data_IF_549532674280
#
_entry.id   IF_549532674280
#
_cell.length_a   1.000
_cell.length_b   1.000
_cell.length_c   1.000
_cell.angle_alpha   90.00
_cell.angle_beta   90.00
_cell.angle_gamma   90.00
#
_symmetry.space_group_name_H-M   'P 1'
#
loop_
_entity.id
_entity.type
_entity.pdbx_description
1 polymer ?
#
# COMPACT_ATOMS: atom_id res chain seq x y z
N UNK A 1 20.54 -2.65 17.20
CA UNK A 1 19.23 -3.05 17.20
C UNK A 1 18.10 -2.72 18.65
N UNK A 2 18.66 -3.31 19.69
CA UNK A 2 18.13 -2.82 21.05
C UNK A 2 18.02 -1.79 21.04
N UNK A 3 19.73 -0.87 21.82
CA UNK A 3 19.80 0.68 21.53
C UNK A 3 19.04 1.99 21.22
N UNK A 4 18.60 1.60 19.66
CA UNK A 4 17.60 2.81 19.22
C UNK A 4 16.46 2.52 19.70
N UNK A 5 16.11 1.42 20.01
CA UNK A 5 14.26 0.84 20.74
C UNK A 5 14.50 1.97 21.79
N UNK A 6 15.36 1.62 22.73
CA UNK A 6 15.28 1.88 24.21
C UNK A 6 15.71 3.75 24.28
N UNK A 7 16.30 4.11 23.14
CA UNK A 7 16.51 5.85 23.25
C UNK A 7 15.14 6.50 22.72
N UNK A 8 14.35 5.62 21.48
CA UNK A 8 13.64 6.57 21.46
C UNK A 8 12.05 5.84 22.06
N UNK A 9 11.92 4.83 23.04
CA UNK A 9 10.51 4.73 24.09
C UNK A 9 10.60 6.02 25.23
N UNK A 10 11.92 6.20 25.65
CA UNK A 10 12.17 6.97 26.90
C UNK A 10 11.91 8.68 26.50
N UNK A 11 11.85 9.08 25.05
CA UNK A 11 11.50 10.32 24.81
C UNK A 11 10.18 10.63 24.47
N UNK A 12 9.33 9.75 23.58
CA UNK A 12 7.56 9.84 23.29
C UNK A 12 6.85 9.52 24.17
N UNK A 13 7.04 9.28 25.57
CA UNK A 13 5.50 9.04 26.40
C UNK A 13 4.99 10.13 27.03
N UNK A 14 5.81 11.69 26.70
CA UNK A 14 5.57 12.61 27.53
C UNK A 14 4.96 13.88 27.10
N UNK A 15 4.48 13.49 25.40
CA UNK A 15 4.09 14.59 24.76
C UNK A 15 2.76 14.11 23.79
N UNK A 16 1.91 13.28 24.67
CA UNK A 16 0.38 13.09 23.73
C UNK A 16 -0.13 14.34 23.63
N UNK A 17 -0.31 15.34 22.09
CA UNK A 17 -1.04 16.13 22.13
C UNK A 17 -2.13 16.62 22.45
N UNK A 18 -2.52 17.32 23.63
CA UNK A 18 -3.96 17.48 24.40
C UNK A 18 -5.04 17.88 23.73
N UNK A 19 -6.43 17.02 23.69
CA UNK A 19 -7.33 17.23 22.50
C UNK A 19 -7.30 16.19 21.47
N UNK A 20 -6.95 14.94 21.78
CA UNK A 20 -7.16 13.78 20.63
C UNK A 20 -8.03 12.58 21.09
N UNK A 21 -9.06 12.30 20.88
CA UNK A 21 -9.47 11.21 21.25
C UNK A 21 -8.71 10.29 21.43
N UNK A 22 -9.08 9.99 22.84
CA UNK A 22 -8.26 8.72 23.87
C UNK A 22 -8.55 7.41 22.73
N UNK A 23 -9.19 6.90 22.21
CA UNK A 23 -9.79 6.26 21.01
C UNK A 23 -8.29 5.89 19.94
N UNK A 24 -8.10 6.54 19.91
CA UNK A 24 -7.38 7.31 18.50
C UNK A 24 -5.80 6.76 18.67
N UNK A 25 -5.49 7.28 20.04
CA UNK A 25 -3.81 7.00 20.48
C UNK A 25 -3.97 5.17 20.62
N UNK A 26 -4.66 4.94 20.92
CA UNK A 26 -4.92 3.14 21.25
C UNK A 26 -4.49 2.43 20.09
N UNK A 27 -3.57 1.46 19.87
CA UNK A 27 -3.09 0.79 18.76
C UNK A 27 -4.24 -0.17 18.60
N UNK A 28 -3.97 -1.12 18.12
CA UNK A 28 -4.97 -2.51 17.84
C UNK A 28 -4.30 -3.53 16.79
N UNK A 29 -4.03 -4.87 17.34
CA UNK A 29 -3.22 -5.48 16.73
C UNK A 29 -4.39 -6.81 16.56
N UNK A 30 -4.48 -7.85 15.75
CA UNK A 30 -5.52 -8.54 15.13
C UNK A 30 -4.27 -9.43 14.07
N UNK A 31 -4.50 -10.96 14.40
CA UNK A 31 -3.85 -12.16 13.96
C UNK A 31 -4.50 -12.59 12.89
N UNK A 32 -4.31 -12.78 11.73
CA UNK A 32 -5.64 -13.55 11.14
C UNK A 32 -4.06 -13.83 9.84
N UNK A 33 -5.06 -15.02 9.43
CA UNK A 33 -4.83 -16.49 8.37
C UNK A 33 -5.16 -16.21 7.33
N UNK A 34 -4.36 -16.46 5.90
CA UNK A 34 -4.83 -16.00 4.89
C UNK A 34 -4.32 -17.34 3.73
N UNK A 35 -5.43 -17.86 3.01
CA UNK A 35 -4.94 -18.76 2.74
C UNK A 35 -5.55 -18.19 1.21
N UNK A 36 -4.24 -17.86 0.42
CA UNK A 36 -3.89 -17.03 -0.77
C UNK A 36 -4.70 -18.66 -1.93
N UNK A 37 -5.81 -18.22 -2.77
CA UNK A 37 -5.90 -18.96 -3.87
C UNK A 37 -6.11 -18.37 -5.07
N UNK A 38 -4.73 -18.27 -5.66
CA UNK A 38 -5.14 -17.02 -7.17
C UNK A 38 -4.89 -15.40 -7.00
N UNK A 39 -3.92 -15.22 -7.63
CA UNK A 39 -3.93 -13.44 -7.97
C UNK A 39 -3.74 -13.11 -9.40
N UNK A 40 -5.20 -12.53 -10.01
CA UNK A 40 -5.39 -12.45 -11.31
C UNK A 40 -4.92 -10.88 -12.05
N UNK A 41 -5.23 -9.96 -10.63
CA UNK A 41 -5.86 -8.99 -11.18
C UNK A 41 -3.72 -7.66 -12.07
N UNK A 42 -2.79 -8.46 -11.92
CA UNK A 42 -1.74 -7.61 -12.15
C UNK A 42 -1.14 -7.83 -14.22
N UNK A 43 -1.76 -9.22 -14.09
CA UNK A 43 -1.45 -9.71 -15.33
C UNK A 43 -2.02 -9.07 -16.73
N UNK A 44 -3.45 -8.43 -16.61
CA UNK A 44 -3.67 -7.84 -18.27
C UNK A 44 -2.80 -6.96 -18.62
N UNK A 45 -2.23 -5.97 -18.06
CA UNK A 45 -1.60 -4.37 -18.72
C UNK A 45 -0.38 -5.44 -18.87
N UNK A 46 0.17 -5.99 -18.29
CA UNK A 46 1.41 -6.59 -18.82
C UNK A 46 1.78 -7.55 -20.10
N UNK A 47 0.12 -8.08 -20.54
CA UNK A 47 -0.33 -9.24 -21.71
C UNK A 47 -0.34 -8.11 -22.33
N UNK A 48 -1.17 -6.72 -22.20
CA UNK A 48 -1.65 -6.17 -24.03
C UNK A 48 -0.41 -5.41 -24.21
N UNK A 49 0.62 -5.30 -23.07
CA UNK A 49 1.80 -4.78 -23.73
C UNK A 49 2.68 -5.58 -24.07
N UNK A 50 2.76 -6.99 -23.74
CA UNK A 50 3.36 -7.48 -24.51
C UNK A 50 2.90 -8.63 -26.15
N UNK A 51 1.76 -8.34 -26.05
CA UNK A 51 1.13 -8.53 -27.33
C UNK A 51 1.50 -7.14 -28.05
N UNK A 52 1.30 -6.41 -27.73
CA UNK A 52 1.13 -5.20 -28.90
C UNK A 52 2.76 -4.83 -29.19
N UNK A 53 3.42 -5.51 -28.82
CA UNK A 53 5.32 -5.29 -29.16
C UNK A 53 5.87 -6.65 -29.65
N UNK A 54 4.62 -7.25 -29.91
CA UNK A 54 5.08 -8.81 -30.35
C UNK A 54 5.54 -9.67 -30.05
N UNK A 55 6.00 -9.58 -28.77
CA UNK A 55 6.91 -10.81 -27.86
C UNK A 55 5.81 -12.06 -27.45
N UNK A 56 4.84 -11.98 -27.65
CA UNK A 56 3.62 -13.07 -27.38
C UNK A 56 2.65 -13.34 -28.56
N UNK A 57 2.77 -14.84 -29.44
CA UNK A 57 2.65 -15.06 -30.22
C UNK A 57 2.13 -16.47 -29.78
N UNK A 58 0.55 -16.79 -29.98
CA UNK A 58 -0.57 -17.74 -30.01
C UNK A 58 -0.85 -17.39 -28.50
N UNK A 59 -2.46 -18.06 -28.01
CA UNK A 59 -3.22 -17.98 -26.85
C UNK A 59 -3.72 -16.64 -26.56
N UNK A 60 -3.09 -15.03 -26.57
CA UNK A 60 -3.79 -14.18 -26.01
C UNK A 60 -4.87 -13.79 -26.09
N UNK A 61 -5.35 -13.54 -27.87
CA UNK A 61 -6.83 -13.68 -28.45
C UNK A 61 -7.90 -14.07 -27.98
N UNK A 62 -7.09 -15.27 -27.12
CA UNK A 62 -8.46 -16.33 -26.51
C UNK A 62 -9.01 -15.45 -25.48
N UNK A 63 -8.29 -14.75 -24.45
CA UNK A 63 -8.12 -14.41 -22.90
C UNK A 63 -8.49 -13.13 -23.26
N UNK A 64 -8.60 -11.88 -24.56
CA UNK A 64 -8.85 -10.53 -24.46
C UNK A 64 -10.17 -10.29 -23.63
N UNK A 65 -10.83 -11.27 -24.56
CA UNK A 65 -12.26 -10.60 -24.22
C UNK A 65 -13.08 -10.72 -22.75
N UNK A 66 -12.09 -11.99 -21.93
CA UNK A 66 -12.82 -11.91 -20.37
C UNK A 66 -11.96 -10.73 -19.48
N UNK A 67 -11.14 -9.96 -20.48
CA UNK A 67 -9.85 -9.12 -19.32
C UNK A 67 -10.48 -8.11 -19.35
N UNK A 68 -11.58 -7.97 -20.74
CA UNK A 68 -12.09 -6.23 -21.34
C UNK A 68 -13.55 -6.80 -20.37
N UNK A 69 -13.75 -7.27 -20.29
CA UNK A 69 -15.59 -7.45 -19.61
C UNK A 69 -16.00 -8.25 -18.08
N UNK A 70 -15.30 -7.80 -17.30
CA UNK A 70 -14.91 -7.98 -15.92
C UNK A 70 -15.85 -8.67 -15.02
N UNK A 71 -17.23 -8.05 -15.95
CA UNK A 71 -18.81 -9.09 -15.84
C UNK A 71 -19.09 -10.06 -16.36
N UNK A 72 -18.37 -10.40 -17.32
CA UNK A 72 -18.53 -12.04 -17.83
C UNK A 72 -17.92 -12.65 -17.63
N UNK A 73 -19.30 -14.17 -16.55
CA UNK A 73 -19.30 -14.75 -15.80
C UNK A 73 -17.82 -16.09 -15.94
N UNK A 74 -16.89 -16.32 -15.26
CA UNK A 74 -15.98 -17.04 -15.44
C UNK A 74 -16.14 -18.50 -15.61
N UNK A 75 -16.29 -18.77 -17.48
CA UNK A 75 -16.92 -19.99 -17.44
C UNK A 75 -15.77 -21.47 -16.74
N UNK A 76 -16.16 -22.22 -16.96
CA UNK A 76 -15.16 -23.70 -16.16
C UNK A 76 -14.44 -23.82 -17.02
N UNK A 77 -14.04 -23.35 -18.10
CA UNK A 77 -12.99 -23.42 -18.95
C UNK A 77 -11.75 -22.72 -18.51
N UNK A 78 -11.74 -22.12 -17.46
CA UNK A 78 -10.12 -21.06 -16.86
C UNK A 78 -9.27 -22.21 -16.19
N UNK A 79 -10.07 -23.18 -15.91
CA UNK A 79 -8.70 -24.68 -15.30
C UNK A 79 -8.04 -25.00 -16.38
N UNK A 80 -8.51 -25.10 -17.46
CA UNK A 80 -7.62 -25.65 -18.80
C UNK A 80 -6.81 -24.87 -19.10
N UNK A 81 -6.68 -23.15 -18.78
CA UNK A 81 -5.85 -22.24 -19.15
C UNK A 81 -5.14 -21.57 -18.44
N UNK A 82 -5.18 -22.25 -16.56
CA UNK A 82 -4.38 -22.19 -15.89
C UNK A 82 -2.78 -22.21 -16.22
N UNK A 83 -2.65 -23.58 -17.01
CA UNK A 83 -1.16 -24.08 -17.37
C UNK A 83 -0.96 -22.97 -18.64
N UNK A 84 -1.80 -22.26 -18.99
CA UNK A 84 -1.19 -21.32 -20.48
C UNK A 84 -0.65 -19.80 -20.07
N UNK A 85 -1.40 -19.79 -18.92
CA UNK A 85 -1.63 -18.44 -18.03
C UNK A 85 0.35 -18.56 -16.91
N UNK A 86 0.20 -19.49 -16.67
CA UNK A 86 1.46 -20.03 -16.17
C UNK A 86 2.42 -20.45 -16.84
N UNK A 87 3.05 -20.55 -18.15
CA UNK A 87 3.22 -20.73 -19.36
C UNK A 87 4.15 -18.65 -19.28
N UNK A 88 2.93 -18.60 -19.76
CA UNK A 88 3.54 -16.98 -20.30
C UNK A 88 3.52 -15.93 -19.39
N UNK A 89 3.01 -16.00 -17.85
CA UNK A 89 4.10 -15.36 -16.72
C UNK A 89 5.76 -16.13 -16.60
N UNK A 90 5.70 -17.15 -16.97
CA UNK A 90 7.48 -18.34 -16.73
C UNK A 90 7.84 -17.47 -17.76
N UNK A 91 7.15 -17.49 -19.69
CA UNK A 91 8.13 -16.37 -20.56
C UNK A 91 8.43 -15.36 -20.40
N UNK A 92 7.15 -14.42 -19.39
CA UNK A 92 7.86 -12.98 -19.45
C UNK A 92 8.66 -12.89 -18.13
N UNK A 93 8.81 -14.04 -17.25
CA UNK A 93 9.88 -14.00 -16.18
C UNK A 93 11.37 -14.67 -17.11
N UNK A 94 11.22 -15.10 -17.73
CA UNK A 94 12.54 -15.16 -18.51
C UNK A 94 13.24 -13.95 -19.05
N UNK A 95 12.13 -13.07 -19.58
CA UNK A 95 12.74 -11.55 -20.09
C UNK A 95 13.19 -10.72 -18.70
N UNK A 96 12.44 -11.24 -17.51
CA UNK A 96 12.41 -10.01 -16.39
C UNK A 96 13.87 -10.08 -15.97
N UNK A 97 14.12 -11.90 -15.76
CA UNK A 97 15.52 -12.03 -14.94
C UNK A 97 16.79 -11.59 -15.17
N UNK A 98 17.26 -11.79 -16.84
CA UNK A 98 18.47 -10.86 -17.76
C UNK A 98 18.23 -9.51 -17.62
N UNK A 99 17.10 -8.39 -17.35
CA UNK A 99 16.17 -7.32 -16.69
C UNK A 99 16.77 -6.49 -15.47
N UNK A 100 16.55 -7.98 -14.29
CA UNK A 100 17.03 -7.54 -12.93
C UNK A 100 18.51 -8.06 -12.61
N UNK A 101 19.31 -9.10 -13.67
CA UNK A 101 20.63 -8.73 -13.66
C UNK A 101 21.41 -8.20 -14.46
N UNK A 102 20.68 -7.26 -15.36
CA UNK A 102 21.24 -6.25 -15.86
C UNK A 102 21.39 -4.84 -15.13
N UNK A 103 20.40 -4.68 -14.13
CA UNK A 103 19.75 -3.60 -13.53
C UNK A 103 19.92 -3.16 -12.14
N UNK A 104 21.64 -4.01 -11.90
CA UNK A 104 22.06 -4.36 -11.00
C UNK A 104 23.24 -3.41 -10.81
N UNK A 105 23.56 -2.74 -11.55
CA UNK A 105 24.89 -1.65 -12.08
C UNK A 105 24.04 -0.31 -11.78
N UNK A 106 23.13 0.11 -11.92
CA UNK A 106 22.17 1.29 -11.83
C UNK A 106 22.38 2.06 -10.22
N UNK A 107 23.19 3.44 -10.75
CA UNK A 107 23.16 3.57 -9.15
C UNK A 107 22.38 5.27 -9.36
N UNK A 108 21.62 6.04 -8.14
CA UNK A 108 21.24 7.48 -8.56
C UNK A 108 20.06 7.48 -8.62
N UNK A 109 19.31 8.11 -9.35
CA UNK A 109 18.16 8.67 -9.35
C UNK A 109 16.96 7.28 -10.57
N UNK A 110 18.12 6.24 -10.89
CA UNK A 110 17.62 5.05 -11.53
C UNK A 110 17.55 3.71 -10.18
N UNK A 111 17.70 3.69 -9.15
CA UNK A 111 17.56 2.69 -8.15
C UNK A 111 16.33 2.80 -7.90
N UNK A 112 15.31 3.52 -8.17
CA UNK A 112 13.45 3.40 -7.46
C UNK A 112 13.01 2.34 -8.91
N UNK A 113 13.73 2.54 -10.15
CA UNK A 113 13.00 1.51 -11.40
C UNK A 113 13.19 0.02 -10.98
N UNK A 114 15.06 0.10 -10.29
CA UNK A 114 15.27 -1.29 -9.90
C UNK A 114 14.71 -1.98 -8.86
N UNK A 115 13.90 -0.87 -8.04
CA UNK A 115 13.33 -1.58 -6.88
C UNK A 115 11.49 -1.69 -7.10
N UNK A 116 11.58 -0.96 -8.04
CA UNK A 116 10.05 -1.37 -8.81
C UNK A 116 10.04 -2.97 -9.30
N UNK A 117 11.11 -3.48 -10.65
CA UNK A 117 11.60 -3.98 -11.17
C UNK A 117 11.28 -5.41 -10.67
N UNK A 118 12.27 -5.23 -9.21
CA UNK A 118 12.38 -6.57 -7.92
C UNK A 118 11.34 -6.40 -7.76
N UNK A 119 10.19 -5.90 -7.48
CA UNK A 119 8.95 -6.20 -6.49
C UNK A 119 7.92 -6.66 -7.33
N UNK A 120 8.47 -6.33 -9.23
CA UNK A 120 7.53 -7.56 -10.00
C UNK A 120 7.52 -8.96 -9.93
N UNK A 121 9.12 -9.24 -9.97
CA UNK A 121 9.92 -10.66 -10.36
C UNK A 121 9.04 -11.13 -9.23
N UNK A 122 9.40 -10.52 -7.37
CA UNK A 122 9.16 -11.37 -6.20
C UNK A 122 6.88 -11.49 -6.76
N UNK A 123 6.62 -10.82 -7.08
CA UNK A 123 5.26 -10.79 -7.66
C UNK A 123 5.09 -11.92 -8.11
N UNK A 124 5.76 -12.06 -9.08
CA UNK A 124 5.24 -13.29 -10.07
C UNK A 124 6.14 -14.49 -9.46
N UNK A 125 6.83 -14.25 -8.67
CA UNK A 125 7.59 -15.98 -8.51
C UNK A 125 6.99 -16.49 -7.41
N UNK A 126 5.68 -16.20 -6.74
CA UNK A 126 5.14 -16.40 -5.64
C UNK A 126 4.13 -17.73 -6.42
N UNK A 127 4.48 -18.90 -6.06
CA UNK A 127 3.47 -19.90 -6.56
C UNK A 127 2.46 -20.34 -5.61
N UNK A 128 1.47 -20.15 -6.40
CA UNK A 128 0.10 -20.74 -6.00
C UNK A 128 -0.39 -21.87 -4.93
N UNK A 129 -0.46 -21.62 -3.61
CA UNK A 129 -0.58 -23.27 -2.71
C UNK A 129 -0.20 -23.02 -1.23
N UNK A 130 0.43 -22.25 -0.99
CA UNK A 130 1.11 -21.46 0.62
C UNK A 130 0.19 -21.06 1.36
N UNK A 131 -0.40 -21.53 2.50
CA UNK A 131 -1.11 -20.55 3.27
C UNK A 131 -0.29 -19.70 3.96
N UNK A 132 -0.61 -17.97 3.97
CA UNK A 132 0.56 -17.33 4.45
C UNK A 132 -0.52 -16.98 5.79
N UNK A 133 0.50 -16.86 7.13
CA UNK A 133 -0.03 -16.32 8.08
C UNK A 133 0.76 -14.65 7.80
N UNK A 134 -0.36 -13.94 8.23
CA UNK A 134 0.01 -12.03 8.78
C UNK A 134 -0.44 -11.48 10.12
N UNK A 135 0.43 -10.62 10.68
CA UNK A 135 -0.27 -9.93 11.59
C UNK A 135 -0.56 -8.35 11.10
N UNK A 136 -2.12 -8.20 11.26
CA UNK A 136 -2.88 -6.68 10.68
C UNK A 136 -2.33 -5.83 12.19
N UNK A 137 -1.91 -5.13 12.21
CA UNK A 137 -1.85 -3.79 13.09
C UNK A 137 -2.10 -2.65 12.82
N UNK A 138 -2.01 -2.09 14.00
CA UNK A 138 -2.38 -0.46 13.49
C UNK A 138 -1.90 0.17 14.59
N UNK A 139 -0.85 0.95 14.18
CA UNK A 139 0.15 1.61 15.57
C UNK A 139 0.60 2.83 14.98
N UNK A 140 2.02 3.31 15.38
CA UNK A 140 2.40 4.38 15.78
C UNK A 140 3.90 3.99 16.28
N UNK A 141 4.17 2.99 15.84
CA UNK A 141 5.62 2.15 16.07
C UNK A 141 6.19 2.84 15.21
N UNK A 142 7.49 4.20 15.74
CA UNK A 142 7.99 4.47 15.03
C UNK A 142 9.23 3.75 14.67
N UNK A 143 9.58 2.35 14.79
CA UNK A 143 10.13 1.75 13.68
C UNK A 143 9.74 1.47 12.30
N UNK A 144 8.06 0.96 12.54
CA UNK A 144 7.71 0.64 11.59
C UNK A 144 7.80 1.60 10.69
N UNK A 145 7.34 3.01 10.84
CA UNK A 145 7.15 4.21 10.12
C UNK A 145 8.39 4.61 9.17
N UNK A 146 9.36 4.04 10.07
CA UNK A 146 10.70 4.25 9.33
C UNK A 146 10.93 3.02 8.73
N UNK A 147 10.67 2.10 8.62
CA UNK A 147 10.61 0.43 7.65
C UNK A 147 10.11 0.91 6.68
N UNK A 148 8.37 1.23 6.52
CA UNK A 148 7.43 1.40 5.80
C UNK A 148 7.57 1.68 4.21
N UNK A 149 8.52 1.91 4.30
CA UNK A 149 9.13 2.32 2.73
C UNK A 149 10.23 1.35 2.08
N UNK A 150 11.65 1.38 3.45
CA UNK A 150 12.14 0.29 3.01
C UNK A 150 11.97 -1.20 2.73
N UNK A 151 10.85 -1.48 3.87
CA UNK A 151 10.40 -2.99 3.48
C UNK A 151 9.85 -3.06 2.39
N UNK A 152 8.85 -2.07 2.01
CA UNK A 152 7.67 -2.41 1.12
C UNK A 152 8.24 -1.34 -0.44
N UNK A 153 8.00 -1.78 -1.08
CA UNK A 153 8.30 -1.49 -2.53
C UNK A 153 7.15 -0.72 -3.07
N UNK A 154 7.88 0.11 -3.93
CA UNK A 154 7.04 1.47 -4.43
C UNK A 154 7.01 2.53 -3.64
N UNK A 155 7.63 2.64 -3.14
CA UNK A 155 7.32 3.78 -1.84
C UNK A 155 8.52 4.82 -1.72
N UNK A 156 8.37 5.93 -2.17
CA UNK A 156 9.55 7.04 -1.93
C UNK A 156 9.81 7.18 -0.59
N UNK A 157 9.27 7.06 0.66
CA UNK A 157 9.64 7.27 1.93
C UNK A 157 10.30 6.13 2.57
N UNK A 158 11.46 6.34 1.82
CA UNK A 158 12.69 4.77 2.42
C UNK A 158 13.55 5.75 3.27
N UNK A 159 14.08 4.98 4.45
CA UNK A 159 15.18 6.04 5.09
C UNK A 159 16.53 5.44 4.41
N UNK A 160 16.81 4.79 3.22
CA UNK A 160 17.86 4.50 2.09
C UNK A 160 17.70 5.25 0.92
N UNK A 161 16.75 6.13 1.01
CA UNK A 161 16.34 6.81 0.00
C UNK A 161 16.73 8.65 -0.39
N UNK A 162 16.25 9.21 -1.02
CA UNK A 162 16.58 10.71 -1.13
C UNK A 162 16.26 11.55 0.62
N UNK A 163 16.96 12.27 0.95
CA UNK A 163 16.74 12.91 2.20
C UNK A 163 15.52 14.05 1.60
N UNK A 164 14.91 14.58 0.62
CA UNK A 164 14.41 15.64 0.32
C UNK A 164 13.02 14.52 0.30
N UNK A 165 12.20 13.58 0.10
CA UNK A 165 11.51 12.21 0.37
C UNK A 165 11.49 12.22 1.90
N UNK A 166 12.60 12.23 2.53
CA UNK A 166 12.72 11.50 4.01
C UNK A 166 12.10 12.80 4.97
N UNK A 167 12.07 14.16 4.62
CA UNK A 167 11.36 15.31 5.44
C UNK A 167 10.30 13.87 5.64
N UNK A 168 9.30 13.84 4.95
CA UNK A 168 8.13 13.80 4.82
C UNK A 168 7.25 12.44 5.67
N UNK A 169 8.65 11.69 5.67
CA UNK A 169 8.40 10.67 6.48
C UNK A 169 8.42 10.56 7.90
N UNK A 170 9.63 11.59 8.15
CA UNK A 170 9.67 12.04 9.43
C UNK A 170 8.85 13.05 9.76
N UNK A 171 8.31 13.50 9.79
CA UNK A 171 6.80 14.04 9.90
C UNK A 171 5.88 13.43 9.88
N UNK A 172 5.76 12.54 9.00
CA UNK A 172 4.60 11.48 8.74
C UNK A 172 4.69 10.98 10.50
N UNK A 173 5.76 10.54 10.84
CA UNK A 173 5.57 9.62 11.67
C UNK A 173 5.95 10.22 13.23
N UNK A 174 6.16 11.56 13.38
CA UNK A 174 6.27 12.94 14.25
C UNK A 174 4.86 13.23 14.56
N UNK A 175 3.85 12.89 13.80
CA UNK A 175 2.57 13.89 13.79
C UNK A 175 1.45 12.63 13.80
N UNK A 176 1.13 12.50 15.45
CA UNK A 176 0.04 11.53 16.18
C UNK A 176 -1.54 11.97 15.18
N UNK A 177 -1.50 12.55 14.29
CA UNK A 177 -3.23 12.20 13.33
C UNK A 177 -2.48 11.20 12.48
N UNK A 178 -1.54 10.94 12.13
CA UNK A 178 -1.12 9.48 11.23
C UNK A 178 -1.01 8.04 12.53
N UNK A 179 -2.49 7.07 11.61
CA UNK A 179 -1.68 6.02 12.26
C UNK A 179 -1.38 5.08 10.62
N UNK A 180 -0.65 4.15 10.83
CA UNK A 180 -0.02 2.81 9.97
C UNK A 180 -1.03 1.59 10.24
N UNK A 181 -1.72 1.09 9.02
CA UNK A 181 -2.13 0.06 8.86
C UNK A 181 -1.23 -0.55 8.38
N UNK A 182 -0.89 -1.93 8.77
CA UNK A 182 0.47 -3.02 8.67
C UNK A 182 -0.01 -4.33 8.22
N UNK A 183 0.01 -4.71 7.17
CA UNK A 183 0.26 -6.47 7.49
C UNK A 183 1.91 -6.97 7.26
N UNK A 184 2.30 -7.82 8.30
CA UNK A 184 3.53 -8.24 8.76
C UNK A 184 3.51 -9.84 8.19
N UNK A 185 4.31 -10.61 7.68
CA UNK A 185 4.48 -11.91 7.78
C UNK A 185 4.90 -12.52 9.17
N UNK A 186 5.24 -13.68 8.87
CA UNK A 186 5.28 -14.59 10.16
C UNK A 186 6.99 -13.97 10.58
N UNK A 187 7.99 -13.50 9.83
CA UNK A 187 9.41 -12.92 10.32
C UNK A 187 9.28 -11.12 10.97
N UNK A 188 7.96 -10.55 10.84
CA UNK A 188 7.86 -9.54 11.30
C UNK A 188 8.10 -8.13 10.52
N UNK A 189 8.53 -9.22 9.10
CA UNK A 189 8.39 -8.17 7.93
C UNK A 189 7.30 -7.18 7.22
N UNK A 190 7.44 -6.39 7.21
CA UNK A 190 6.01 -5.21 6.15
C UNK A 190 6.18 -6.10 4.77
N UNK A 191 4.80 -6.43 4.57
CA UNK A 191 4.28 -7.01 3.27
C UNK A 191 3.59 -6.12 2.56
N UNK A 192 3.16 -5.27 3.46
CA UNK A 192 1.44 -4.62 2.85
C UNK A 192 1.47 -3.30 4.08
N UNK A 193 0.95 -2.62 3.47
CA UNK A 193 0.65 -0.86 4.51
C UNK A 193 -0.57 0.03 3.70
N UNK A 194 -0.87 0.30 4.79
CA UNK A 194 -1.69 2.12 4.29
C UNK A 194 -1.57 3.00 5.77
N UNK A 195 -1.54 4.11 5.61
CA UNK A 195 -1.51 5.61 6.24
C UNK A 195 -3.20 5.45 6.08
N UNK A 196 -3.49 5.79 7.39
CA UNK A 196 -5.18 6.34 7.78
C UNK A 196 -4.29 7.40 8.82
N UNK A 197 -5.19 8.63 8.31
CA UNK A 197 -5.18 9.93 8.52
C UNK A 197 -6.43 10.18 8.96
N UNK A 198 -6.21 11.16 10.16
CA UNK A 198 -7.16 12.04 10.61
C UNK A 198 -7.31 13.25 10.43
N UNK A 199 -8.70 13.81 9.74
CA UNK A 199 -9.18 14.96 8.79
C UNK A 199 -9.90 15.58 9.46
N UNK A 200 -10.35 16.50 8.46
CA UNK A 200 -11.82 17.31 9.03
C UNK A 200 -12.49 17.62 7.76
N UNK A 201 -13.84 17.10 7.94
CA UNK A 201 -14.80 17.98 7.06
C UNK A 201 -15.74 18.62 7.99
N UNK A 202 -15.47 19.61 7.58
CA UNK A 202 -15.40 20.66 8.45
C UNK A 202 -14.91 21.09 9.61
N UNK A 203 -16.07 21.18 10.28
CA UNK A 203 -15.90 20.99 12.04
C UNK A 203 -15.80 19.61 12.34
N UNK A 204 -16.06 18.70 11.45
CA UNK A 204 -16.49 17.36 11.69
C UNK A 204 -14.99 16.45 11.79
N UNK A 205 -14.52 15.31 13.04
CA UNK A 205 -13.48 14.85 11.99
C UNK A 205 -14.07 13.86 11.30
N UNK A 206 -12.98 13.39 10.47
CA UNK A 206 -13.17 12.38 9.33
C UNK A 206 -11.76 11.32 9.26
N UNK A 207 -11.80 10.02 8.52
CA UNK A 207 -10.56 9.07 8.37
C UNK A 207 -10.46 9.50 7.51
N UNK A 208 -9.34 9.55 6.89
CA UNK A 208 -8.75 9.37 5.52
C UNK A 208 -7.69 8.20 4.78
N UNK A 209 -8.54 7.15 4.59
CA UNK A 209 -7.05 5.59 4.06
C UNK A 209 -6.83 6.38 2.51
N UNK A 210 -5.30 6.33 2.93
CA UNK A 210 -4.24 6.52 1.67
C UNK A 210 -4.07 5.55 1.12
N UNK A 211 -3.73 5.30 -0.18
CA UNK A 211 -3.36 4.67 -1.11
C UNK A 211 -2.66 3.21 -0.06
N UNK A 212 -2.86 1.72 -0.75
CA UNK A 212 -2.32 0.85 -0.37
C UNK A 212 -1.30 0.22 -0.98
N UNK A 213 -0.20 0.30 -0.32
CA UNK A 213 0.91 -0.15 -0.44
C UNK A 213 1.74 -1.43 -0.23
N UNK A 214 2.63 -2.57 -1.10
CA UNK A 214 2.93 -2.26 -2.29
C UNK A 214 1.38 -2.20 -3.33
N UNK A 215 1.61 -1.72 -4.39
CA UNK A 215 0.63 -1.66 -5.55
C UNK A 215 0.30 -2.71 -5.59
N UNK A 216 0.89 -3.79 -5.92
CA UNK A 216 1.38 -5.98 -6.21
C UNK A 216 0.09 -6.53 -5.39
N UNK A 217 0.39 -5.67 -4.00
CA UNK A 217 -0.54 -6.38 -3.13
C UNK A 217 -1.47 -7.56 -3.73
N UNK A 218 -1.82 -8.48 -3.12
CA UNK A 218 -2.80 -9.61 -3.33
C UNK A 218 -4.12 -8.40 -2.58
N UNK A 219 -5.53 -8.97 -3.81
CA UNK A 219 -6.63 -8.35 -3.53
C UNK A 219 -7.18 -8.66 -2.07
N UNK A 220 -6.72 -10.09 -1.84
CA UNK A 220 -7.14 -10.44 -0.46
C UNK A 220 -6.45 -9.88 0.86
N UNK A 221 -5.30 -9.72 0.55
CA UNK A 221 -4.17 -8.34 1.50
C UNK A 221 -5.26 -6.94 1.62
N UNK A 222 -5.20 -6.84 0.53
CA UNK A 222 -5.66 -5.12 0.45
C UNK A 222 -7.24 -5.34 0.86
N UNK A 223 -8.07 -5.95 0.68
CA UNK A 223 -9.06 -6.06 1.44
C UNK A 223 -8.86 -6.33 3.20
N UNK A 224 -8.48 -6.87 3.57
CA UNK A 224 -7.67 -6.54 4.83
C UNK A 224 -7.72 -5.48 5.87
N UNK A 225 -6.89 -4.69 4.98
CA UNK A 225 -6.31 -3.42 5.23
C UNK A 225 -7.32 -2.20 5.03
N UNK A 226 -8.29 -2.66 4.47
CA UNK A 226 -9.36 -1.89 3.95
C UNK A 226 -10.44 -2.50 5.24
N UNK A 227 -11.12 -3.59 5.42
CA UNK A 227 -11.47 -4.06 6.46
C UNK A 227 -11.31 -3.70 7.83
N UNK A 228 -10.57 -3.44 7.89
CA UNK A 228 -9.37 -3.36 9.53
C UNK A 228 -9.58 -1.42 9.02
N UNK A 229 -9.18 -0.52 7.99
CA UNK A 229 -9.58 1.03 8.66
C UNK A 229 -10.93 0.80 8.32
N UNK A 230 -12.10 0.24 7.94
CA UNK A 230 -13.81 0.53 8.07
C UNK A 230 -13.95 0.27 9.67
N UNK A 231 -13.67 -0.87 10.03
CA UNK A 231 -13.84 -1.43 11.54
C UNK A 231 -13.31 0.06 12.48
N UNK A 232 -12.11 0.59 12.37
CA UNK A 232 -11.93 1.57 12.97
C UNK A 232 -12.74 2.84 13.08
N UNK A 233 -13.09 3.56 11.43
CA UNK A 233 -13.78 4.34 11.48
C UNK A 233 -15.37 3.58 11.85
N UNK A 234 -15.88 2.67 12.11
CA UNK A 234 -17.11 2.22 12.96
C UNK A 234 -17.13 1.97 14.23
N UNK A 235 -15.70 2.46 14.96
CA UNK A 235 -15.09 2.13 16.58
C UNK A 235 -15.87 3.50 16.75
N UNK A 236 -14.89 4.50 15.96
CA UNK A 236 -15.33 5.90 16.35
C UNK A 236 -16.27 6.52 15.95
N UNK A 237 -17.26 6.28 15.03
CA UNK A 237 -18.46 6.93 14.55
C UNK A 237 -17.92 7.87 13.55
N UNK A 238 -16.82 8.02 12.77
CA UNK A 238 -16.60 8.58 11.85
C UNK A 238 -16.93 8.16 10.62
N UNK A 239 -16.53 9.43 9.61
CA UNK A 239 -16.40 8.75 7.69
C UNK A 239 -15.26 8.33 7.44
N UNK A 240 -15.09 7.53 6.78
CA UNK A 240 -13.56 7.30 6.11
C UNK A 240 -14.21 7.46 4.79
N UNK A 241 -13.09 7.97 4.16
CA UNK A 241 -12.40 8.19 2.83
C UNK A 241 -11.46 7.77 2.67
N UNK A 242 -11.58 7.54 1.16
CA UNK A 242 -10.12 7.82 0.17
C UNK A 242 -10.37 8.19 -1.30
N UNK A 243 -9.16 8.80 -2.25
CA UNK A 243 -9.35 8.79 -3.73
C UNK A 243 -9.10 7.65 -4.37
N UNK A 244 -8.64 6.08 -4.05
CA UNK A 244 -8.27 5.61 -4.69
C UNK A 244 -9.31 4.47 -4.93
N UNK A 245 -10.25 4.47 -3.91
CA UNK A 245 -10.77 3.44 -3.75
C UNK A 245 -11.99 3.17 -4.23
N UNK A 246 -12.85 2.16 -4.20
CA UNK A 246 -14.17 2.03 -4.45
C UNK A 246 -14.97 3.46 -3.84
N UNK A 247 -16.20 3.51 -3.89
CA UNK A 247 -16.89 4.24 -2.61
C UNK A 247 -17.73 5.14 -3.53
N UNK A 248 -19.04 5.84 -2.69
CA UNK A 248 -19.51 6.66 -2.95
C UNK A 248 -18.87 8.19 -3.55
N UNK A 249 -19.05 8.56 -4.91
CA UNK A 249 -18.29 10.05 -5.05
C UNK A 249 -19.45 11.37 -3.87
N UNK A 250 -18.43 12.52 -3.64
CA UNK A 250 -18.32 13.26 -2.77
C UNK A 250 -18.75 14.67 -3.50
N UNK A 251 -19.29 15.93 -2.14
CA UNK A 251 -19.10 17.05 -2.64
C UNK A 251 -18.16 17.52 -1.69
N UNK A 252 -17.74 16.76 -0.74
CA UNK A 252 -17.13 17.21 0.13
C UNK A 252 -15.79 17.49 0.07
N UNK A 253 -14.90 18.62 0.94
CA UNK A 253 -13.39 18.84 0.97
C UNK A 253 -13.35 18.50 2.42
N UNK A 254 -11.97 17.59 2.79
CA UNK A 254 -11.22 17.07 3.83
C UNK A 254 -10.10 17.57 4.10
N UNK A 255 -9.93 18.41 5.38
CA UNK A 255 -8.90 19.55 5.59
C UNK A 255 -8.16 18.67 6.25
N UNK A 256 -6.85 18.81 6.79
CA UNK A 256 -5.44 18.64 7.76
C UNK A 256 -5.29 19.91 8.28
N UNK A 257 -5.66 20.44 9.27
CA UNK A 257 -5.11 21.28 9.95
C UNK A 257 -3.49 21.36 9.76
N UNK A 258 -2.88 20.54 9.99
CA UNK A 258 -1.57 20.25 10.71
C UNK A 258 -1.21 19.22 11.97
N UNK A 259 -0.01 18.89 11.66
CA UNK A 259 0.70 18.34 13.28
C UNK A 259 1.19 18.99 13.23
N UNK A 260 2.39 18.70 14.30
CA UNK A 260 3.83 19.07 14.68
C UNK A 260 4.92 18.62 13.94
N UNK A 261 4.66 17.78 12.90
CA UNK A 261 5.66 17.86 11.47
C UNK A 261 5.84 18.96 10.74
N UNK A 262 7.09 19.20 10.60
CA UNK A 262 7.56 20.14 9.07
C UNK A 262 6.84 19.97 8.23
N UNK A 263 6.78 18.61 7.63
CA UNK A 263 6.46 18.60 6.13
C UNK A 263 5.55 16.87 6.58
N UNK A 264 4.75 16.41 5.77
CA UNK A 264 4.35 15.34 5.15
C UNK A 264 3.99 14.91 4.07
N UNK A 265 4.30 13.56 3.43
CA UNK A 265 3.80 13.26 2.41
C UNK A 265 2.50 12.78 2.33
N UNK A 266 1.65 13.18 1.43
CA UNK A 266 0.30 12.67 1.10
C UNK A 266 0.06 12.59 -0.17
N UNK A 267 -0.35 11.16 -0.77
CA UNK A 267 -0.38 10.28 -1.79
C UNK A 267 -1.79 11.19 -2.17
N UNK A 268 -2.86 11.33 -1.60
CA UNK A 268 -4.57 11.70 -1.60
C UNK A 268 -4.28 13.35 -2.49
N UNK A 269 -3.38 14.11 -1.93
CA UNK A 269 -3.45 15.55 -2.21
C UNK A 269 -2.86 15.93 -3.62
N UNK A 270 -2.01 16.63 -3.69
CA UNK A 270 -1.11 17.26 -4.91
C UNK A 270 0.20 16.20 -5.24
N UNK A 271 -0.02 14.67 -4.45
CA UNK A 271 1.10 13.95 -4.62
C UNK A 271 2.66 14.29 -4.56
N UNK A 272 2.71 15.10 -2.85
CA UNK A 272 4.05 15.30 -2.62
C UNK A 272 3.98 15.85 -0.76
N UNK A 273 5.38 16.60 -0.85
CA UNK A 273 5.56 16.84 0.56
C UNK A 273 4.31 18.23 0.96
N UNK A 274 3.53 18.43 1.84
CA UNK A 274 3.10 19.52 2.50
C UNK A 274 3.72 20.27 3.38
N UNK A 275 3.95 21.49 3.04
CA UNK A 275 4.46 21.81 4.78
C UNK A 275 3.18 22.01 5.98
N UNK A 276 3.88 21.64 7.33
CA UNK A 276 3.28 21.75 8.35
C UNK A 276 2.15 20.77 8.37
N UNK A 277 2.59 19.97 7.38
CA UNK A 277 0.60 18.88 7.25
C UNK A 277 -0.26 19.32 7.18
N UNK A 278 -0.29 20.52 6.76
CA UNK A 278 -1.46 21.49 5.92
C UNK A 278 -2.06 21.02 4.47
N UNK A 279 -3.19 20.65 4.28
CA UNK A 279 -3.33 19.63 3.07
C UNK A 279 -5.20 19.55 2.94
N UNK A 280 -5.20 19.70 1.55
CA UNK A 280 -7.18 19.88 1.33
C UNK A 280 -7.14 18.67 0.11
N UNK A 281 -8.43 18.17 0.34
CA UNK A 281 -8.51 16.83 -0.32
C UNK A 281 -10.02 17.03 -0.67
N UNK A 282 -10.22 17.18 -2.14
CA UNK A 282 -11.23 17.84 -2.89
C UNK A 282 -11.89 16.42 -2.97
N UNK A 283 -13.48 16.38 -3.18
CA UNK A 283 -14.30 15.44 -3.65
C UNK A 283 -13.56 14.24 -3.52
N UNK A 284 -13.38 13.69 -2.08
CA UNK A 284 -13.01 12.57 -2.05
C UNK A 284 -14.08 11.14 -1.77
N UNK A 285 -14.15 9.80 -2.20
CA UNK A 285 -14.72 9.06 -1.94
C UNK A 285 -15.19 8.73 -0.54
N UNK A 286 -16.37 8.00 -0.36
CA UNK A 286 -16.81 7.90 0.78
C UNK A 286 -16.99 6.39 0.84
N UNK A 287 -15.83 5.89 1.67
CA UNK A 287 -15.74 4.31 1.96
C UNK A 287 -16.95 3.95 2.65
N UNK A 288 -17.85 3.04 2.09
CA UNK A 288 -19.02 2.47 2.85
C UNK A 288 -18.55 0.65 3.52
#
# INVERSE_FOLDING_TARGET
STYIKEVMRGSFQENRSEGLDPRWVTGAREQITLTSSGSSLNFKQLVETSVRDGHISGGVERIMPYLNDPAKPLSADLKSYESELILLAREGMEHLQPLQNALGEYTGSQKQIVDDVKGWVKALSVSSGSTRKYTLLDGDDPCDFLLMGTEVAGSCQRVDGDPNLNKGLVGTMLDGHNHLLLLKDVSGKIVGRALLRLVKEGEKPALLLERIYPQTLGSAEKEQLMNFAKKRSEAFGWPLYGVEFEGTETNVTLTSEGGRGTYQYVDSASRGNQPNGKFTIPKPKLIS
#
